data_IF_253710573372
#
_entry.id   IF_253710573372
#
_cell.length_a   1.000
_cell.length_b   1.000
_cell.length_c   1.000
_cell.angle_alpha   90.00
_cell.angle_beta   90.00
_cell.angle_gamma   90.00
#
_symmetry.space_group_name_H-M   'P 1'
#
loop_
_entity.id
_entity.type
_entity.pdbx_description
1 polymer ?
#
# COMPACT_ATOMS: atom_id res chain seq x y z
N UNK A 1 -3.29 -12.73 -4.95
CA UNK A 1 -2.51 -11.33 -4.62
C UNK A 1 -2.67 -11.19 -3.45
N UNK A 2 -1.56 -11.33 -2.64
CA UNK A 2 -1.84 -10.89 -1.20
C UNK A 2 -1.93 -9.46 -0.86
N UNK A 3 -2.37 -8.50 -1.70
CA UNK A 3 -2.81 -7.18 -1.53
C UNK A 3 -4.04 -6.58 -1.66
N UNK A 4 -5.12 -7.25 -2.36
CA UNK A 4 -6.49 -7.02 -1.61
C UNK A 4 -6.72 -6.46 -0.43
N UNK A 5 -6.06 -7.09 0.05
CA UNK A 5 -5.99 -6.67 1.66
C UNK A 5 -5.54 -5.33 1.86
N UNK A 6 -4.55 -4.43 1.07
CA UNK A 6 -4.14 -3.30 1.72
C UNK A 6 -5.02 -2.19 0.70
N UNK A 7 -5.89 -2.42 -0.12
CA UNK A 7 -6.74 -1.89 -0.70
C UNK A 7 -7.47 -1.19 0.27
N UNK A 8 -8.02 -1.63 0.90
CA UNK A 8 -8.87 -1.35 2.75
C UNK A 8 -8.27 0.02 3.29
N UNK A 9 -6.86 -0.04 2.82
CA UNK A 9 -6.49 1.41 3.87
C UNK A 9 -6.33 2.72 2.41
N UNK A 10 -6.49 3.50 3.49
CA UNK A 10 -6.19 5.41 2.57
C UNK A 10 -4.58 5.22 2.55
N UNK A 11 -4.08 6.30 1.24
CA UNK A 11 -2.87 6.19 1.15
C UNK A 11 -1.83 6.59 2.24
N UNK A 12 -2.20 7.22 3.14
CA UNK A 12 -1.66 8.04 4.34
C UNK A 12 -1.29 6.88 5.25
N UNK A 13 -2.23 5.81 5.61
CA UNK A 13 -2.38 4.64 6.88
C UNK A 13 -1.50 4.11 5.75
N UNK A 14 -1.37 3.50 3.93
CA UNK A 14 -0.99 2.27 3.59
C UNK A 14 0.66 2.44 3.98
N UNK A 15 1.09 4.58 3.09
CA UNK A 15 2.08 4.67 3.65
C UNK A 15 3.06 4.50 5.19
N UNK A 16 2.12 4.25 6.25
CA UNK A 16 2.24 4.31 7.35
C UNK A 16 3.29 2.63 7.90
N UNK A 17 1.90 1.92 7.25
CA UNK A 17 2.35 0.41 7.05
C UNK A 17 3.57 -0.16 6.31
N UNK A 18 3.52 0.38 5.14
CA UNK A 18 4.49 -0.22 4.48
C UNK A 18 5.75 0.81 4.26
N UNK A 19 5.61 1.77 4.62
CA UNK A 19 7.11 2.41 4.42
C UNK A 19 7.15 3.37 2.97
N UNK A 20 6.63 3.17 2.30
CA UNK A 20 6.31 3.44 0.83
C UNK A 20 5.32 4.18 0.36
N UNK A 21 5.39 4.96 -0.55
CA UNK A 21 3.90 4.99 -0.97
C UNK A 21 3.54 4.11 -2.24
N UNK A 22 2.02 3.93 -2.43
CA UNK A 22 1.48 2.69 -2.89
C UNK A 22 1.58 2.58 -4.62
N UNK A 23 2.05 3.54 -4.91
CA UNK A 23 2.43 3.33 -6.60
C UNK A 23 3.51 2.98 -6.77
N UNK A 24 4.68 3.23 -6.11
CA UNK A 24 5.99 2.48 -5.97
C UNK A 24 5.84 0.87 -5.02
N UNK A 25 5.26 0.88 -4.37
CA UNK A 25 4.57 -0.51 -4.15
C UNK A 25 4.21 -1.53 -5.38
N UNK A 26 3.37 -0.67 -6.40
CA UNK A 26 2.37 -1.39 -7.18
C UNK A 26 3.46 -1.84 -8.20
N UNK A 27 4.88 -1.11 -8.37
CA UNK A 27 5.72 -1.26 -9.26
C UNK A 27 6.73 -3.07 -8.87
N UNK A 28 6.55 -3.13 -7.76
CA UNK A 28 7.10 -4.25 -7.26
C UNK A 28 6.69 -5.36 -7.17
#
# INVERSE_FOLDING_TARGET
MRYQKLNRFSDSEFKRLVGVPRQVFTEM
#
